data_IF_610218141461
#
_entry.id   IF_610218141461
#
_cell.length_a   1.000
_cell.length_b   1.000
_cell.length_c   1.000
_cell.angle_alpha   90.00
_cell.angle_beta   90.00
_cell.angle_gamma   90.00
#
_symmetry.space_group_name_H-M   'P 1'
#
loop_
_entity.id
_entity.type
_entity.pdbx_description
1 polymer ?
#
# COMPACT_ATOMS: atom_id res chain seq x y z
N UNK A 1 -10.24 41.83 28.54
CA UNK A 1 -10.79 40.76 28.78
C UNK A 1 -11.29 39.36 28.10
N UNK A 2 -10.62 38.38 27.63
CA UNK A 2 -11.27 37.46 26.52
C UNK A 2 -11.67 36.68 27.51
N UNK A 3 -12.73 36.47 27.41
CA UNK A 3 -14.18 35.56 27.80
C UNK A 3 -13.63 34.10 27.21
N UNK A 4 -12.61 33.24 27.93
CA UNK A 4 -12.58 31.81 27.46
C UNK A 4 -13.82 30.77 28.08
N UNK A 5 -14.60 31.12 26.76
CA UNK A 5 -15.58 29.84 26.92
C UNK A 5 -15.32 28.52 27.53
N UNK A 6 -15.36 28.46 28.71
CA UNK A 6 -15.27 27.17 29.13
C UNK A 6 -17.10 26.63 28.93
N UNK A 7 -16.87 25.58 27.64
CA UNK A 7 -17.81 24.48 27.68
C UNK A 7 -17.74 23.70 28.97
N UNK A 8 -18.61 23.97 29.68
CA UNK A 8 -19.04 22.45 31.07
C UNK A 8 -18.56 21.39 30.31
N UNK A 9 -17.76 20.49 30.08
CA UNK A 9 -17.85 19.15 29.53
C UNK A 9 -18.26 18.48 30.35
N UNK A 10 -18.95 17.85 30.38
CA UNK A 10 -19.45 16.64 31.50
C UNK A 10 -18.78 15.26 31.08
N UNK A 11 -17.72 15.25 32.02
CA UNK A 11 -17.08 13.55 31.36
C UNK A 11 -17.35 12.68 32.47
N UNK A 12 -17.38 11.95 31.71
CA UNK A 12 -17.89 10.43 32.10
C UNK A 12 -16.69 9.54 32.43
N UNK A 13 -16.77 8.33 33.35
CA UNK A 13 -15.93 7.50 33.51
C UNK A 13 -15.62 7.02 32.01
N UNK A 14 -14.96 6.44 31.61
CA UNK A 14 -14.94 5.62 30.40
C UNK A 14 -14.99 3.84 30.77
N UNK A 15 -15.68 2.96 30.16
CA UNK A 15 -15.78 1.59 30.35
C UNK A 15 -15.08 1.03 28.68
N UNK A 16 -14.44 0.06 29.52
CA UNK A 16 -14.32 -0.60 28.26
C UNK A 16 -15.33 -1.15 27.07
N UNK A 17 -14.79 -0.92 25.78
CA UNK A 17 -15.92 -1.24 24.45
C UNK A 17 -16.64 0.06 24.52
N UNK A 18 -16.89 1.31 25.78
CA UNK A 18 -17.66 1.89 25.48
C UNK A 18 -17.83 2.52 24.16
N UNK A 19 -18.80 2.99 23.20
CA UNK A 19 -18.89 3.44 21.82
C UNK A 19 -18.40 5.37 22.06
N UNK A 20 -17.71 5.41 20.84
CA UNK A 20 -17.27 6.67 21.34
C UNK A 20 -17.73 7.89 19.97
N UNK A 21 -18.73 9.04 20.21
CA UNK A 21 -19.43 9.64 19.06
C UNK A 21 -18.07 10.65 18.50
N UNK A 22 -18.39 10.79 17.16
CA UNK A 22 -17.57 12.19 16.50
C UNK A 22 -17.37 13.41 17.58
N UNK A 23 -18.34 13.87 18.16
CA UNK A 23 -18.56 14.70 18.90
C UNK A 23 -17.58 15.11 20.22
N UNK A 24 -17.43 13.86 20.58
CA UNK A 24 -16.93 13.57 21.86
C UNK A 24 -15.41 14.25 22.23
N UNK A 25 -14.56 14.35 23.27
CA UNK A 25 -13.61 14.55 23.82
C UNK A 25 -13.40 13.04 24.71
N UNK A 26 -11.99 12.74 24.17
CA UNK A 26 -11.57 11.72 25.58
C UNK A 26 -10.00 12.67 26.18
N UNK A 27 -10.44 12.51 27.56
CA UNK A 27 -9.47 12.90 28.61
C UNK A 27 -8.69 12.12 29.34
N UNK A 28 -7.79 11.90 29.61
CA UNK A 28 -6.81 10.72 30.56
C UNK A 28 -6.00 11.43 31.81
N UNK A 29 -6.14 10.86 32.74
CA UNK A 29 -5.47 11.41 33.84
C UNK A 29 -4.02 11.72 33.81
N UNK A 30 -3.34 12.04 35.21
CA UNK A 30 -2.08 11.98 35.30
C UNK A 30 -1.40 10.69 34.85
N UNK A 31 -1.68 9.15 35.11
CA UNK A 31 -1.07 7.82 34.75
C UNK A 31 -2.11 6.88 34.26
N UNK A 32 -3.07 7.40 33.12
CA UNK A 32 -4.39 7.31 32.48
C UNK A 32 -3.57 7.33 30.99
N UNK A 33 -3.56 6.19 30.40
CA UNK A 33 -3.62 6.12 29.20
C UNK A 33 -4.71 5.31 28.19
N UNK A 34 -5.41 5.77 26.94
CA UNK A 34 -6.43 5.47 26.35
C UNK A 34 -6.02 4.72 25.56
N UNK A 35 -6.97 3.63 24.76
CA UNK A 35 -6.74 2.74 23.20
C UNK A 35 -7.99 2.74 22.70
N UNK A 36 -8.17 3.10 21.75
CA UNK A 36 -9.14 3.11 20.85
C UNK A 36 -8.70 2.64 19.49
N UNK A 37 -9.80 1.58 19.28
CA UNK A 37 -9.84 0.47 18.29
C UNK A 37 -11.06 1.04 17.61
N UNK A 38 -10.91 1.47 15.98
CA UNK A 38 -11.95 1.88 14.99
C UNK A 38 -12.13 0.91 14.58
N UNK A 39 -13.56 0.48 14.16
CA UNK A 39 -14.25 -0.78 13.14
C UNK A 39 -13.10 -1.07 11.76
N UNK A 40 -12.01 0.09 11.26
CA UNK A 40 -11.14 -0.47 10.10
C UNK A 40 -10.03 -0.83 10.72
N UNK A 41 -10.22 -1.66 11.81
CA UNK A 41 -9.09 -2.53 12.79
C UNK A 41 -7.63 -1.41 12.61
N UNK A 42 -7.77 -0.10 12.81
CA UNK A 42 -7.06 0.69 13.24
C UNK A 42 -6.84 1.38 14.50
N UNK A 43 -5.99 1.56 15.53
CA UNK A 43 -5.47 1.46 16.65
C UNK A 43 -4.89 3.06 17.10
N UNK A 44 -5.73 4.04 18.07
CA UNK A 44 -5.15 5.31 18.37
C UNK A 44 -4.77 4.90 20.02
N UNK A 45 -3.75 5.20 20.33
CA UNK A 45 -2.90 5.26 21.69
C UNK A 45 -2.81 6.81 22.02
N UNK A 46 -3.97 6.83 23.08
CA UNK A 46 -3.66 8.54 23.71
C UNK A 46 -3.23 8.08 25.16
N UNK A 47 -1.97 8.84 25.24
CA UNK A 47 -0.70 9.16 26.40
C UNK A 47 -1.70 10.01 27.55
N UNK A 48 -1.04 9.69 28.78
CA UNK A 48 -1.21 10.10 29.85
C UNK A 48 -1.83 11.77 30.13
N UNK A 49 -2.78 12.43 30.54
CA UNK A 49 -2.32 13.95 30.58
C UNK A 49 -3.15 14.36 29.82
N UNK A 50 -3.75 14.17 28.50
CA UNK A 50 -3.97 14.35 27.23
C UNK A 50 -5.58 14.37 26.91
N UNK A 51 -5.66 15.63 26.53
CA UNK A 51 -7.37 15.58 26.29
C UNK A 51 -7.25 15.91 24.97
N UNK A 52 -7.75 15.34 23.99
CA UNK A 52 -8.18 15.11 22.03
C UNK A 52 -9.71 14.48 21.58
N UNK A 53 -10.06 15.49 20.90
CA UNK A 53 -11.29 15.42 19.75
C UNK A 53 -11.44 13.86 19.43
N UNK A 54 -12.60 12.95 19.61
CA UNK A 54 -12.68 11.64 18.50
C UNK A 54 -12.74 12.01 17.36
N UNK A 55 -13.06 13.03 16.96
CA UNK A 55 -13.00 13.64 15.49
C UNK A 55 -11.76 13.61 15.12
N UNK A 56 -11.08 14.42 15.76
CA UNK A 56 -9.19 13.75 15.66
C UNK A 56 -8.62 12.67 15.37
N UNK A 57 -9.06 12.11 16.80
CA UNK A 57 -8.77 10.68 16.19
C UNK A 57 -8.94 9.67 15.08
N UNK A 58 -10.26 10.25 14.89
CA UNK A 58 -10.75 9.43 13.72
C UNK A 58 -10.12 9.66 12.17
N UNK A 59 -9.92 11.13 12.40
CA UNK A 59 -9.57 12.04 11.54
C UNK A 59 -8.11 11.46 11.31
N UNK A 60 -7.08 11.20 11.93
CA UNK A 60 -5.76 10.57 11.95
C UNK A 60 -5.87 9.14 11.49
N UNK A 61 -6.78 8.42 12.04
CA UNK A 61 -6.85 6.88 12.04
C UNK A 61 -7.46 6.57 10.22
N UNK A 62 -8.10 7.71 9.80
CA UNK A 62 -8.22 7.80 8.23
C UNK A 62 -6.93 8.16 7.22
N UNK A 63 -6.62 8.97 8.24
CA UNK A 63 -5.25 9.64 6.76
C UNK A 63 -4.21 8.18 6.84
N UNK A 64 -4.25 7.10 7.66
CA UNK A 64 -3.33 6.29 7.67
C UNK A 64 -2.04 6.84 7.80
N UNK A 65 -1.61 7.13 8.56
CA UNK A 65 -0.08 7.72 8.41
C UNK A 65 1.19 6.87 7.96
N UNK A 66 0.78 5.62 8.49
CA UNK A 66 1.66 4.51 8.10
C UNK A 66 1.63 3.79 6.85
N UNK A 67 0.42 4.01 6.24
CA UNK A 67 0.68 3.52 4.56
C UNK A 67 1.32 3.23 4.05
N UNK A 68 2.41 4.42 3.82
CA UNK A 68 3.88 4.10 2.99
C UNK A 68 4.71 2.92 3.55
N UNK A 69 4.51 2.50 5.10
CA UNK A 69 5.64 1.41 5.41
C UNK A 69 4.67 0.53 5.29
N UNK A 70 3.30 0.33 5.63
CA UNK A 70 2.50 -1.02 4.87
C UNK A 70 2.66 -1.13 3.59
N UNK A 71 2.71 -0.09 2.73
CA UNK A 71 2.43 -0.44 1.60
C UNK A 71 3.86 -0.89 1.05
N UNK A 72 5.09 -0.64 1.77
CA UNK A 72 6.32 -1.19 1.03
C UNK A 72 6.15 -2.57 1.69
N UNK A 73 6.22 -2.53 2.82
CA UNK A 73 5.51 -4.65 3.23
C UNK A 73 5.19 -5.51 2.56
N UNK A 74 3.64 -4.81 2.11
CA UNK A 74 3.53 -5.60 1.14
C UNK A 74 3.53 -5.56 -0.33
N UNK A 75 4.50 -4.74 -0.95
CA UNK A 75 5.52 -4.76 -2.21
C UNK A 75 6.89 -5.88 -2.14
N UNK A 76 6.96 -6.17 -0.27
CA UNK A 76 8.09 -6.77 -0.38
C UNK A 76 7.74 -8.47 -0.25
N UNK A 77 6.60 -8.58 0.32
CA UNK A 77 5.69 -9.37 0.72
C UNK A 77 5.41 -9.93 -0.96
N UNK A 78 4.69 -9.68 -1.53
CA UNK A 78 4.45 -9.96 -3.44
C UNK A 78 5.54 -10.28 -4.32
N UNK A 79 6.56 -9.26 -3.96
CA UNK A 79 7.86 -9.70 -4.59
C UNK A 79 8.56 -10.75 -4.08
N UNK A 80 8.31 -11.28 -2.98
CA UNK A 80 8.91 -12.74 -2.60
C UNK A 80 8.21 -13.58 -2.77
N UNK A 81 6.66 -13.76 -3.12
CA UNK A 81 5.99 -14.61 -3.43
C UNK A 81 5.95 -15.04 -4.98
N UNK A 82 6.29 -13.72 -5.78
CA UNK A 82 6.51 -14.16 -7.40
C UNK A 82 8.03 -14.60 -7.25
N UNK A 83 9.23 -14.30 -6.67
CA UNK A 83 10.41 -14.91 -6.56
C UNK A 83 10.16 -16.85 -6.30
N UNK A 84 9.74 -16.89 -5.47
CA UNK A 84 9.16 -18.42 -4.95
C UNK A 84 8.46 -18.91 -6.18
N UNK A 85 7.02 -18.38 -6.39
CA UNK A 85 6.63 -18.99 -7.68
C UNK A 85 7.54 -18.99 -8.88
N UNK A 86 8.45 -18.53 -9.25
CA UNK A 86 9.38 -18.53 -9.89
C UNK A 86 10.68 -19.83 -9.76
N UNK A 87 10.90 -20.02 -8.84
CA UNK A 87 11.83 -20.30 -8.41
C UNK A 87 11.09 -22.27 -8.51
N UNK A 88 9.22 -21.99 -7.84
CA UNK A 88 9.20 -23.43 -8.11
C UNK A 88 8.51 -23.93 -9.49
N UNK A 89 8.83 -22.89 -10.24
CA UNK A 89 8.62 -23.44 -12.01
C UNK A 89 9.62 -24.18 -12.83
N UNK A 90 10.84 -23.46 -11.68
CA UNK A 90 12.49 -23.95 -12.51
C UNK A 90 12.22 -25.84 -11.84
N UNK A 91 11.78 -25.98 -10.74
CA UNK A 91 12.07 -27.41 -9.81
C UNK A 91 12.00 -28.83 -10.61
N UNK A 92 11.43 -28.41 -12.19
CA UNK A 92 11.47 -30.02 -12.78
C UNK A 92 12.81 -29.96 -13.48
N UNK A 93 13.25 -31.38 -13.66
CA UNK A 93 14.33 -32.04 -14.52
C UNK A 93 15.02 -30.77 -15.36
N UNK A 94 16.57 -30.65 -15.01
CA UNK A 94 16.84 -29.66 -16.03
C UNK A 94 17.71 -30.74 -16.90
N UNK A 95 16.40 -30.77 -17.47
CA UNK A 95 17.58 -30.57 -19.37
C UNK A 95 18.35 -29.10 -19.55
N UNK A 96 19.52 -29.04 -19.15
CA UNK A 96 20.47 -28.35 -20.10
C UNK A 96 19.57 -27.51 -21.07
N UNK A 97 19.23 -26.34 -21.04
CA UNK A 97 18.53 -25.56 -22.08
C UNK A 97 19.71 -25.80 -23.11
N UNK A 98 20.11 -27.08 -24.12
CA UNK A 98 20.75 -26.83 -24.97
C UNK A 98 20.30 -26.01 -25.71
N UNK A 99 21.11 -25.05 -26.57
CA UNK A 99 20.46 -23.56 -27.42
C UNK A 99 20.69 -24.62 -28.64
N UNK A 100 19.66 -25.13 -28.62
CA UNK A 100 19.65 -25.63 -30.13
C UNK A 100 19.16 -24.51 -30.96
N UNK A 101 20.17 -23.88 -31.34
CA UNK A 101 20.77 -23.12 -32.40
C UNK A 101 19.83 -23.49 -33.79
N UNK A 102 18.85 -23.41 -34.32
CA UNK A 102 17.74 -23.39 -35.33
C UNK A 102 18.63 -22.88 -36.17
N UNK A 103 19.15 -24.15 -37.46
CA UNK A 103 20.19 -24.16 -38.67
C UNK A 103 18.88 -23.07 -39.63
N UNK A 104 17.93 -22.32 -39.70
CA UNK A 104 17.07 -21.40 -39.57
C UNK A 104 17.57 -19.89 -39.58
N UNK A 105 17.23 -19.40 -40.91
CA UNK A 105 17.93 -17.84 -40.73
C UNK A 105 16.56 -17.00 -41.09
N UNK A 106 15.13 -17.44 -40.45
CA UNK A 106 14.17 -16.89 -40.53
C UNK A 106 13.39 -15.92 -38.90
N UNK A 107 14.05 -15.49 -38.80
CA UNK A 107 13.73 -14.71 -38.27
C UNK A 107 12.41 -13.76 -37.26
N UNK A 108 11.59 -14.33 -36.50
CA UNK A 108 10.38 -13.67 -36.35
C UNK A 108 10.23 -12.44 -35.47
N UNK A 109 10.10 -11.20 -35.52
CA UNK A 109 10.17 -10.27 -34.73
C UNK A 109 9.06 -10.64 -33.20
N UNK A 110 9.60 -10.64 -32.32
CA UNK A 110 8.69 -10.99 -31.02
C UNK A 110 8.92 -9.68 -30.31
N UNK A 111 7.94 -8.91 -29.60
CA UNK A 111 8.02 -8.09 -29.06
C UNK A 111 9.11 -8.21 -27.71
N UNK A 112 9.88 -7.40 -27.21
CA UNK A 112 10.54 -7.46 -25.73
C UNK A 112 10.00 -8.11 -24.64
N UNK A 113 9.59 -9.31 -24.03
CA UNK A 113 9.27 -9.96 -23.00
C UNK A 113 9.84 -8.84 -21.70
N UNK A 114 8.93 -7.72 -21.37
CA UNK A 114 9.22 -7.01 -19.78
C UNK A 114 9.64 -7.87 -18.80
N UNK A 115 10.13 -7.88 -17.61
CA UNK A 115 10.21 -8.61 -16.52
C UNK A 115 10.05 -7.24 -15.67
N UNK A 116 8.92 -7.55 -14.43
CA UNK A 116 8.72 -6.90 -13.54
C UNK A 116 9.61 -6.99 -12.64
N UNK A 117 11.00 -7.37 -12.59
CA UNK A 117 12.29 -8.04 -12.36
C UNK A 117 12.86 -6.75 -12.23
N UNK A 118 13.15 -6.35 -13.74
CA UNK A 118 13.70 -5.29 -13.90
C UNK A 118 13.39 -3.43 -13.76
N UNK A 119 11.85 -3.85 -13.45
CA UNK A 119 11.42 -2.25 -13.02
C UNK A 119 11.93 -2.26 -11.40
N UNK A 120 12.03 -3.49 -10.65
CA UNK A 120 11.81 -3.14 -9.37
C UNK A 120 13.97 -2.98 -9.25
N UNK A 121 15.02 -3.48 -10.39
CA UNK A 121 16.05 -2.94 -10.05
C UNK A 121 16.10 -1.48 -9.85
N UNK A 122 15.13 -0.91 -11.26
CA UNK A 122 15.96 0.65 -11.39
C UNK A 122 14.29 1.11 -10.17
N UNK A 123 13.42 0.50 -9.57
CA UNK A 123 13.31 1.40 -8.49
C UNK A 123 14.19 1.15 -7.29
N UNK A 124 14.60 0.30 -6.91
CA UNK A 124 15.75 -0.07 -5.96
C UNK A 124 16.83 0.97 -6.08
N UNK A 125 17.56 1.62 -7.25
CA UNK A 125 18.26 2.51 -7.65
C UNK A 125 17.28 4.05 -7.35
N UNK A 126 16.52 4.29 -7.34
CA UNK A 126 15.49 5.70 -7.83
C UNK A 126 15.28 5.83 -9.10
N UNK A 127 15.53 5.11 -9.69
CA UNK A 127 15.45 5.66 -11.25
C UNK A 127 14.15 5.10 -11.66
N UNK A 128 12.86 6.32 -11.39
CA UNK A 128 11.53 6.34 -11.41
C UNK A 128 11.19 6.44 -12.89
N UNK A 129 11.57 7.53 -13.66
CA UNK A 129 11.60 7.28 -15.48
C UNK A 129 11.27 5.39 -15.75
N UNK A 130 12.53 4.80 -15.66
CA UNK A 130 12.45 4.36 -16.16
C UNK A 130 11.90 2.90 -15.43
N UNK A 131 11.99 3.27 -14.22
CA UNK A 131 10.95 2.08 -13.15
C UNK A 131 9.82 2.20 -13.59
N UNK A 132 8.97 3.18 -14.19
CA UNK A 132 7.69 3.50 -14.62
C UNK A 132 7.22 3.30 -16.10
N UNK A 133 8.27 3.07 -16.96
CA UNK A 133 8.33 2.83 -18.18
C UNK A 133 8.02 0.94 -18.20
N UNK A 134 8.96 0.18 -17.68
CA UNK A 134 8.64 -1.16 -17.46
C UNK A 134 7.78 -1.97 -16.57
N UNK A 135 7.42 -0.94 -15.89
CA UNK A 135 6.22 -1.23 -15.13
C UNK A 135 4.67 -1.66 -15.90
N UNK A 136 4.89 -0.07 -16.57
CA UNK A 136 3.35 -0.02 -17.73
C UNK A 136 3.56 -1.15 -18.80
N UNK A 137 4.77 -1.48 -19.52
CA UNK A 137 4.93 -2.70 -20.62
C UNK A 137 4.51 -3.69 -19.47
N UNK A 138 4.98 -3.93 -18.65
CA UNK A 138 4.56 -5.49 -18.10
C UNK A 138 2.99 -5.37 -17.81
N UNK A 139 2.34 -4.38 -17.42
CA UNK A 139 0.94 -4.52 -17.37
C UNK A 139 0.66 -4.38 -18.70
N UNK A 140 0.78 -4.26 -19.86
CA UNK A 140 0.39 -4.12 -21.32
C UNK A 140 0.36 -5.55 -21.49
N UNK A 141 1.06 -6.19 -21.42
CA UNK A 141 1.63 -7.50 -21.84
C UNK A 141 1.10 -8.60 -20.83
N UNK A 142 0.58 -8.06 -20.19
CA UNK A 142 -0.36 -9.27 -19.07
C UNK A 142 -0.92 -8.76 -17.99
N UNK A 143 -1.98 -8.00 -17.93
CA UNK A 143 -2.63 -6.84 -17.30
C UNK A 143 -3.59 -8.17 -16.15
N UNK A 144 -3.44 -8.93 -16.06
CA UNK A 144 -4.34 -9.63 -14.66
C UNK A 144 -3.33 -11.04 -14.41
N UNK A 145 -1.92 -11.05 -14.70
CA UNK A 145 -1.03 -11.40 -13.99
C UNK A 145 -0.36 -11.45 -12.37
N UNK A 146 0.12 -11.61 -11.68
CA UNK A 146 0.50 -11.15 -10.45
C UNK A 146 1.68 -10.66 -10.59
N UNK A 147 2.20 -10.45 -11.83
CA UNK A 147 3.53 -9.29 -12.16
C UNK A 147 2.89 -8.17 -12.93
N UNK A 148 1.81 -7.88 -13.04
CA UNK A 148 0.99 -6.83 -12.92
C UNK A 148 0.13 -6.20 -11.87
N UNK A 149 -0.16 -7.12 -10.71
CA UNK A 149 -0.49 -7.09 -9.55
C UNK A 149 0.40 -6.19 -8.68
N UNK A 150 1.96 -6.68 -8.90
CA UNK A 150 3.15 -5.87 -8.28
C UNK A 150 3.56 -4.79 -9.05
N UNK A 151 3.02 -4.44 -10.03
CA UNK A 151 3.74 -3.50 -10.85
C UNK A 151 2.82 -2.41 -10.62
N UNK A 152 1.74 -2.26 -10.60
CA UNK A 152 0.63 -1.65 -10.55
C UNK A 152 0.89 -1.23 -8.73
N UNK A 153 0.71 -2.05 -7.53
CA UNK A 153 1.22 -1.56 -6.40
C UNK A 153 2.64 -0.69 -6.18
N UNK A 154 3.82 -1.03 -6.97
CA UNK A 154 5.04 -0.13 -7.17
C UNK A 154 4.46 0.98 -7.68
N UNK A 155 3.61 1.29 -8.65
CA UNK A 155 3.47 2.20 -9.50
C UNK A 155 2.70 3.18 -8.67
N UNK A 156 2.03 2.61 -7.91
CA UNK A 156 0.90 3.50 -6.63
C UNK A 156 2.06 4.29 -5.59
N UNK A 157 3.12 3.47 -5.69
CA UNK A 157 3.98 3.57 -4.38
C UNK A 157 5.13 4.89 -5.10
N UNK A 158 5.69 4.75 -6.65
CA UNK A 158 6.26 5.80 -7.53
C UNK A 158 5.06 7.33 -7.01
N UNK A 159 4.17 6.81 -7.65
CA UNK A 159 3.67 8.12 -7.96
C UNK A 159 3.28 8.91 -6.52
N UNK A 160 3.01 8.37 -6.07
CA UNK A 160 2.62 9.02 -4.55
C UNK A 160 3.59 9.81 -4.12
N UNK A 161 5.34 9.30 -4.17
CA UNK A 161 6.50 9.57 -4.05
C UNK A 161 6.72 10.95 -4.98
N UNK A 162 6.48 10.97 -6.32
CA UNK A 162 6.44 12.20 -6.99
C UNK A 162 5.28 13.17 -7.17
N UNK A 163 4.58 12.74 -5.87
CA UNK A 163 3.38 13.84 -5.89
C UNK A 163 2.15 13.86 -7.22
N UNK A 164 2.43 12.98 -8.32
CA UNK A 164 1.54 12.17 -9.33
C UNK A 164 -0.07 11.88 -8.91
N UNK A 165 -0.98 12.82 -8.69
CA UNK A 165 -2.25 12.29 -7.78
C UNK A 165 -2.97 11.68 -9.47
N UNK A 166 -2.51 12.48 -10.69
CA UNK A 166 -3.67 11.74 -11.92
C UNK A 166 -3.22 10.49 -11.78
N UNK A 167 -1.69 10.18 -11.94
CA UNK A 167 -1.54 8.84 -12.26
C UNK A 167 -1.78 7.73 -11.28
N UNK A 168 -1.44 8.29 -9.98
CA UNK A 168 -1.67 7.51 -8.58
C UNK A 168 -3.19 7.15 -8.45
N UNK A 169 -4.61 7.74 -8.48
CA UNK A 169 -5.60 7.67 -8.64
C UNK A 169 -6.10 6.15 -9.59
N UNK A 170 -4.88 6.78 -11.31
CA UNK A 170 -5.41 6.15 -12.19
C UNK A 170 -5.11 4.32 -11.92
N UNK A 171 -4.48 4.18 -11.35
CA UNK A 171 -3.35 2.94 -11.01
C UNK A 171 -4.41 2.26 -9.52
N UNK A 172 -4.89 2.74 -8.45
CA UNK A 172 -5.52 2.88 -7.75
C UNK A 172 -6.74 2.01 -8.31
N UNK A 173 -7.31 2.74 -9.19
CA UNK A 173 -8.69 2.46 -9.63
C UNK A 173 -8.07 0.95 -10.82
N UNK A 174 -7.05 1.07 -11.50
CA UNK A 174 -7.07 -0.54 -11.88
C UNK A 174 -6.53 -1.75 -11.15
N UNK A 175 -6.31 -1.57 -10.02
CA UNK A 175 -5.58 -2.27 -9.04
C UNK A 175 -7.10 -2.90 -8.70
N UNK A 176 -8.12 -1.79 -8.40
CA UNK A 176 -9.39 -2.09 -7.58
C UNK A 176 -10.07 -2.98 -8.57
N UNK A 177 -10.19 -2.82 -9.72
CA UNK A 177 -11.46 -3.63 -10.90
C UNK A 177 -10.79 -4.79 -11.35
N UNK A 178 -9.27 -4.65 -11.47
CA UNK A 178 -8.43 -6.15 -12.13
C UNK A 178 -7.74 -7.24 -10.87
N UNK A 179 -7.73 -6.62 -9.70
CA UNK A 179 -7.62 -7.04 -8.71
C UNK A 179 -8.25 -7.17 -7.18
N UNK A 180 -9.81 -7.74 -7.70
CA UNK A 180 -10.27 -6.85 -6.10
C UNK A 180 -10.04 -7.98 -4.52
N UNK A 181 -9.51 -9.09 -4.99
CA UNK A 181 -9.16 -9.71 -3.61
C UNK A 181 -7.51 -9.29 -3.68
N UNK A 182 -6.96 -8.34 -3.91
CA UNK A 182 -5.77 -7.72 -3.49
C UNK A 182 -5.31 -7.29 -2.51
N UNK A 183 -4.55 -8.06 -1.54
CA UNK A 183 -3.99 -7.76 -0.44
C UNK A 183 -3.69 -6.28 -0.34
N UNK A 184 -3.11 -5.81 -1.20
CA UNK A 184 -2.48 -4.77 -1.54
C UNK A 184 -3.53 -3.23 -1.47
N UNK A 185 -5.00 -3.69 -1.53
CA UNK A 185 -5.78 -2.54 -1.38
C UNK A 185 -6.00 -2.52 0.05
N UNK A 186 -5.95 -3.23 1.21
CA UNK A 186 -5.58 -2.96 2.24
C UNK A 186 -4.50 -1.66 2.51
N UNK A 187 -3.16 -1.09 1.98
CA UNK A 187 -2.35 -0.46 2.62
C UNK A 187 -2.79 0.50 1.17
N UNK A 188 -3.70 0.69 1.10
CA UNK A 188 -3.33 1.90 -0.09
C UNK A 188 -3.42 3.52 0.28
N UNK A 189 -2.98 4.41 -0.24
CA UNK A 189 -3.20 5.93 0.47
C UNK A 189 -4.22 5.78 0.42
N UNK A 190 -4.54 6.86 1.51
CA UNK A 190 -6.15 7.37 1.80
C UNK A 190 -6.57 8.14 1.17
N UNK A 191 -7.84 8.00 0.34
CA UNK A 191 -8.32 8.96 -0.88
C UNK A 191 -8.41 10.62 0.15
N UNK A 192 -7.62 11.18 -0.33
CA UNK A 192 -7.60 12.97 0.07
C UNK A 192 -8.45 13.49 -1.11
#
# INVERSE_FOLDING_TARGET
>A
MQYKQSLNLTYKPATLNMEVEPEGYIKTGPDSKAEIQWNNGSVAVINANTQISISKLQSDALANPNYPNKLRERINNLRAQNEQREASQVAGIRREEAEIIPESELYWYSEPKYKVKDALNYMDIRDYTKAVEIFEKVIEQSPLDKDAELSHTCLIMIYDELGDKVNLQKHIKQLKEDFPDSSALDSLPPEK
#
